data_IF_172138031204
#
_entry.id   IF_172138031204
#
_cell.length_a   1.000
_cell.length_b   1.000
_cell.length_c   1.000
_cell.angle_alpha   90.00
_cell.angle_beta   90.00
_cell.angle_gamma   90.00
#
_symmetry.space_group_name_H-M   'P 1'
#
loop_
_entity.id
_entity.type
_entity.pdbx_description
1 polymer ?
#
# COMPACT_ATOMS: atom_id res chain seq x y z
N UNK A 1 -6.40 -10.35 -4.31
CA UNK A 1 -5.01 -10.22 -4.84
C UNK A 1 -4.19 -8.97 -3.99
N UNK A 2 -2.89 -9.52 -2.83
CA UNK A 2 -2.01 -8.59 -2.36
C UNK A 2 -1.77 -7.78 -3.47
N UNK A 3 -1.44 -6.32 -2.63
CA UNK A 3 -0.30 -5.69 -3.12
C UNK A 3 0.86 -5.66 -3.04
N UNK A 4 1.81 -5.55 -4.26
CA UNK A 4 3.26 -5.85 -4.62
C UNK A 4 4.48 -5.98 -3.10
N UNK A 5 4.50 -4.22 -2.89
CA UNK A 5 5.12 -3.95 -1.94
C UNK A 5 4.43 -3.79 -0.14
N UNK A 6 3.34 -3.55 -0.37
CA UNK A 6 2.63 -4.28 1.23
C UNK A 6 2.49 -5.93 1.76
N UNK A 7 2.55 -6.23 0.29
CA UNK A 7 1.94 -7.93 0.37
C UNK A 7 0.55 -8.12 1.53
N UNK A 8 -0.46 -6.83 1.23
CA UNK A 8 -1.56 -7.05 2.00
C UNK A 8 -2.56 -6.63 1.07
N UNK A 9 -3.81 -7.50 1.34
CA UNK A 9 -5.11 -7.02 0.45
C UNK A 9 -5.65 -5.81 1.10
N UNK A 10 -6.38 -4.98 -0.13
CA UNK A 10 -7.10 -3.95 0.71
C UNK A 10 -8.40 -4.00 1.51
N UNK A 11 -9.02 -5.27 1.55
CA UNK A 11 -9.85 -6.00 2.61
C UNK A 11 -8.77 -5.65 4.50
N UNK A 12 -7.84 -6.61 4.49
CA UNK A 12 -7.09 -6.54 5.51
C UNK A 12 -6.56 -5.05 5.62
N UNK A 13 -6.19 -4.31 4.73
CA UNK A 13 -6.34 -2.65 5.23
C UNK A 13 -7.10 -1.96 5.60
N UNK A 14 -8.05 -2.06 5.03
CA UNK A 14 -9.91 -1.33 5.70
C UNK A 14 -10.31 -2.61 6.68
N UNK A 15 -10.56 -3.47 6.83
CA UNK A 15 -11.16 -4.36 7.86
C UNK A 15 -10.54 -4.91 8.82
N UNK A 16 -9.15 -5.17 8.88
CA UNK A 16 -8.22 -6.08 9.25
C UNK A 16 -8.70 -7.41 9.40
N UNK A 17 -9.50 -7.49 7.99
CA UNK A 17 -9.86 -9.25 7.90
C UNK A 17 -10.07 -9.22 6.80
N UNK A 18 -9.90 -10.72 6.46
CA UNK A 18 -11.09 -10.88 5.29
C UNK A 18 -12.18 -10.46 4.67
N UNK A 19 -12.49 -10.12 3.74
CA UNK A 19 -14.16 -10.21 3.20
C UNK A 19 -14.81 -11.87 3.32
N UNK A 20 -16.06 -11.46 3.46
CA UNK A 20 -17.04 -12.72 3.87
C UNK A 20 -17.42 -12.90 2.36
N UNK A 21 -17.08 -13.48 1.97
CA UNK A 21 -17.72 -13.86 0.49
C UNK A 21 -19.20 -14.81 0.68
N UNK A 22 -20.12 -14.21 -0.31
CA UNK A 22 -21.50 -14.88 -0.49
C UNK A 22 -21.66 -16.12 0.24
N UNK A 23 -20.95 -17.02 -0.69
CA UNK A 23 -20.42 -18.54 -0.12
C UNK A 23 -20.12 -18.55 1.08
N UNK A 24 -19.43 -17.98 1.78
CA UNK A 24 -19.51 -18.06 3.19
C UNK A 24 -20.25 -17.48 3.77
N UNK A 25 -21.51 -16.80 3.49
CA UNK A 25 -22.75 -16.54 4.15
C UNK A 25 -24.05 -18.04 4.18
N UNK A 26 -23.57 -18.18 2.54
CA UNK A 26 -24.65 -19.40 2.56
C UNK A 26 -24.42 -20.93 3.38
N UNK A 27 -23.23 -21.24 3.41
CA UNK A 27 -22.92 -22.49 3.51
C UNK A 27 -22.05 -22.25 4.99
N UNK A 28 -21.91 -21.21 5.45
CA UNK A 28 -21.13 -20.81 7.10
C UNK A 28 -19.42 -21.05 6.63
N UNK A 29 -19.16 -20.20 7.52
CA UNK A 29 -17.75 -20.44 7.27
C UNK A 29 -17.41 -20.61 8.89
N UNK A 30 -16.32 -21.73 9.79
CA UNK A 30 -16.40 -21.60 10.49
C UNK A 30 -15.89 -20.88 11.54
N UNK A 31 -16.27 -20.19 12.55
CA UNK A 31 -15.95 -18.90 13.57
C UNK A 31 -14.63 -18.78 14.49
N UNK A 32 -13.90 -18.11 13.58
CA UNK A 32 -12.76 -17.46 14.61
C UNK A 32 -13.51 -16.44 16.04
N UNK A 33 -14.43 -17.14 16.63
CA UNK A 33 -14.91 -16.84 17.39
C UNK A 33 -14.55 -15.87 18.73
N UNK A 34 -13.90 -14.59 19.11
CA UNK A 34 -13.37 -14.39 20.56
C UNK A 34 -14.57 -14.61 21.51
N UNK A 35 -14.29 -15.03 22.48
CA UNK A 35 -14.87 -15.29 23.49
C UNK A 35 -16.02 -14.00 23.99
N UNK A 36 -15.73 -12.94 23.65
CA UNK A 36 -16.26 -11.56 23.76
C UNK A 36 -16.34 -10.63 22.90
N UNK A 37 -17.42 -9.50 22.54
CA UNK A 37 -17.28 -8.71 21.75
C UNK A 37 -16.44 -7.59 21.97
N UNK A 38 -15.97 -7.61 23.34
CA UNK A 38 -14.87 -6.72 23.38
C UNK A 38 -13.39 -7.11 23.28
N UNK A 39 -13.33 -8.37 23.61
CA UNK A 39 -11.93 -8.91 22.82
C UNK A 39 -11.71 -8.33 21.75
N UNK A 40 -13.30 -8.84 20.87
CA UNK A 40 -12.77 -9.31 19.46
C UNK A 40 -12.74 -7.55 18.93
N UNK A 41 -13.23 -6.57 19.48
CA UNK A 41 -12.52 -5.28 19.41
C UNK A 41 -11.53 -4.82 19.75
N UNK A 42 -11.18 -5.21 20.76
CA UNK A 42 -9.22 -5.13 21.24
C UNK A 42 -8.88 -5.64 19.84
N UNK A 43 -9.05 -6.78 19.60
CA UNK A 43 -7.82 -7.63 18.73
C UNK A 43 -8.04 -7.16 17.38
N UNK A 44 -9.25 -6.70 16.98
CA UNK A 44 -9.25 -5.80 15.44
C UNK A 44 -8.28 -4.89 15.45
N UNK A 45 -8.46 -3.83 16.63
CA UNK A 45 -8.21 -2.39 16.97
C UNK A 45 -6.02 -2.70 17.15
N UNK A 46 -5.95 -3.74 17.78
CA UNK A 46 -4.66 -3.93 17.77
C UNK A 46 -4.14 -4.56 16.06
N UNK A 47 -4.45 -5.35 15.61
CA UNK A 47 -4.59 -6.11 14.18
C UNK A 47 -4.48 -5.00 13.24
N UNK A 48 -5.25 -3.75 13.20
CA UNK A 48 -5.72 -2.70 12.51
C UNK A 48 -4.14 -2.02 12.18
N UNK A 49 -3.99 -1.94 14.13
CA UNK A 49 -2.92 -1.13 13.84
C UNK A 49 -1.46 -1.65 13.77
N UNK A 50 -1.47 -3.11 13.72
CA UNK A 50 -0.14 -3.89 13.25
C UNK A 50 0.56 -3.74 11.79
N UNK A 51 -1.38 -4.24 11.15
CA UNK A 51 -1.18 -4.33 9.20
C UNK A 51 -0.60 -2.65 8.90
N UNK A 52 -1.04 -1.55 9.41
CA UNK A 52 -0.86 -0.74 9.42
C UNK A 52 0.80 -0.34 9.31
N UNK A 53 1.53 -0.26 10.12
CA UNK A 53 2.64 -0.08 10.84
C UNK A 53 3.47 -0.75 10.14
N UNK A 54 2.84 -2.29 9.90
CA UNK A 54 3.66 -3.15 8.48
C UNK A 54 3.64 -2.53 6.87
N UNK A 55 2.64 -2.13 6.81
CA UNK A 55 3.11 -1.56 5.81
C UNK A 55 3.29 -0.16 5.54
N UNK A 56 3.32 0.88 6.83
CA UNK A 56 4.50 1.89 6.01
C UNK A 56 5.75 1.60 6.47
N UNK A 57 6.26 0.98 6.99
CA UNK A 57 7.46 0.40 6.81
C UNK A 57 7.98 -0.17 5.58
N UNK A 58 7.35 -1.06 5.27
CA UNK A 58 7.51 -1.74 3.41
C UNK A 58 7.25 -0.70 2.78
N UNK A 59 6.51 0.34 2.57
CA UNK A 59 6.34 1.28 1.50
C UNK A 59 7.71 2.37 2.03
N UNK A 60 8.08 2.51 2.93
CA UNK A 60 9.10 3.28 3.10
C UNK A 60 10.32 2.22 2.74
N UNK A 61 10.85 1.44 3.12
CA UNK A 61 11.83 0.50 2.72
C UNK A 61 11.74 0.85 0.78
N UNK A 62 10.45 0.13 0.13
CA UNK A 62 10.66 0.04 -1.08
C UNK A 62 10.88 1.46 -1.74
N UNK A 63 10.07 2.90 -1.17
CA UNK A 63 10.81 3.83 -1.60
C UNK A 63 11.99 4.32 -1.66
N UNK A 64 12.65 4.09 -0.79
CA UNK A 64 13.95 4.18 -0.60
C UNK A 64 15.10 3.28 -1.49
N UNK A 65 14.83 2.22 -1.75
CA UNK A 65 15.36 1.60 -2.93
C UNK A 65 14.96 1.93 -4.30
N UNK A 66 13.56 2.20 -4.63
CA UNK A 66 13.11 3.03 -5.60
C UNK A 66 14.24 4.49 -5.79
N UNK A 67 14.24 4.97 -4.69
CA UNK A 67 15.23 6.12 -4.71
C UNK A 67 16.73 6.19 -5.28
N UNK A 68 17.37 4.86 -4.14
CA UNK A 68 18.67 4.61 -4.73
C UNK A 68 18.97 4.00 -6.08
N UNK A 69 17.74 3.43 -6.47
CA UNK A 69 17.99 3.31 -7.85
C UNK A 69 17.99 4.10 -9.25
N UNK A 70 16.74 5.25 -8.76
CA UNK A 70 16.43 6.42 -9.53
C UNK A 70 18.06 6.80 -9.20
N UNK A 71 18.52 7.50 -8.43
CA UNK A 71 20.11 8.31 -7.70
C UNK A 71 20.91 7.59 -8.98
N UNK A 72 21.46 6.35 -8.51
CA UNK A 72 22.44 5.71 -9.49
C UNK A 72 22.09 5.90 -10.58
N UNK A 73 20.88 6.32 -11.49
CA UNK A 73 21.00 6.17 -12.74
C UNK A 73 20.85 7.63 -13.92
N UNK A 74 20.73 8.56 -12.37
CA UNK A 74 20.58 10.05 -12.72
C UNK A 74 21.90 10.30 -13.09
N UNK A 75 21.82 11.00 -14.21
CA UNK A 75 23.20 11.31 -14.92
C UNK A 75 22.96 12.72 -14.42
N UNK A 76 23.86 13.37 -13.30
CA UNK A 76 24.18 14.57 -12.94
C UNK A 76 24.39 15.65 -14.08
N UNK A 77 23.36 16.43 -14.82
CA UNK A 77 23.34 17.09 -16.00
C UNK A 77 23.50 19.03 -15.24
N UNK A 78 24.51 19.14 -15.01
CA UNK A 78 24.47 20.63 -14.20
C UNK A 78 24.18 21.83 -15.88
N UNK A 79 23.54 22.36 -15.92
CA UNK A 79 22.69 23.19 -16.65
C UNK A 79 23.63 24.52 -15.84
N UNK A 80 24.25 25.46 -17.34
CA UNK A 80 24.87 26.72 -17.10
C UNK A 80 23.45 27.73 -17.51
N UNK A 81 23.65 29.01 -17.00
CA UNK A 81 23.29 29.97 -17.46
C UNK A 81 23.81 30.40 -18.99
N UNK A 82 22.28 30.63 -20.06
CA UNK A 82 23.00 30.25 -21.21
C UNK A 82 22.59 29.03 -21.73
N UNK A 83 22.68 27.60 -21.46
CA UNK A 83 22.38 26.55 -21.62
C UNK A 83 20.72 26.56 -22.31
N UNK A 84 20.57 25.91 -23.65
CA UNK A 84 19.94 25.74 -24.21
C UNK A 84 18.90 24.40 -23.75
N UNK A 85 17.83 24.34 -23.38
CA UNK A 85 16.75 22.97 -22.35
C UNK A 85 15.80 23.19 -23.17
N UNK A 86 15.28 21.64 -23.22
CA UNK A 86 13.78 20.97 -23.70
C UNK A 86 12.62 21.04 -22.85
N UNK A 87 11.76 22.31 -23.05
CA UNK A 87 10.75 22.35 -21.97
C UNK A 87 9.87 21.62 -22.54
N UNK A 88 9.38 20.04 -21.91
CA UNK A 88 8.42 19.31 -22.09
C UNK A 88 6.96 19.98 -21.65
N UNK A 89 6.40 19.82 -22.54
CA UNK A 89 4.95 20.81 -23.05
C UNK A 89 3.46 19.91 -23.50
N UNK A 90 3.36 18.76 -22.48
CA UNK A 90 2.43 17.74 -22.88
C UNK A 90 1.16 18.25 -23.49
N UNK A 91 0.34 18.65 -24.50
CA UNK A 91 -0.93 19.13 -24.93
C UNK A 91 -1.70 18.24 -23.94
N UNK A 92 -3.05 18.36 -23.52
CA UNK A 92 -3.95 18.51 -23.06
C UNK A 92 -4.48 17.36 -23.78
N UNK A 93 -4.97 16.17 -24.06
CA UNK A 93 -6.03 15.55 -24.74
C UNK A 93 -7.33 15.88 -24.30
N UNK A 94 -7.68 16.33 -25.51
CA UNK A 94 -9.92 16.15 -24.83
C UNK A 94 -10.11 14.82 -25.02
N UNK A 95 -10.62 14.73 -23.80
CA UNK A 95 -11.28 13.37 -23.58
C UNK A 95 -12.91 13.05 -23.99
#
# INVERSE_FOLDING_TARGET
>A
MEHEVTRLTPAEMLFGRTLRLPCDILFGRPSETPSSPNEYMKNLEAHLKSVHAFARERIKLASERMKTRYDSRATDHYFKEGDLVWMYNPKRREA
#
